data_IF_629820725278
#
_entry.id   IF_629820725278
#
_cell.length_a   1.000
_cell.length_b   1.000
_cell.length_c   1.000
_cell.angle_alpha   90.00
_cell.angle_beta   90.00
_cell.angle_gamma   90.00
#
_symmetry.space_group_name_H-M   'P 1'
#
loop_
_entity.id
_entity.type
_entity.pdbx_description
1 polymer ?
#
# COMPACT_ATOMS: atom_id res chain seq x y z
N UNK A 1 -14.53 73.84 -44.40
CA UNK A 1 -14.78 74.01 -42.70
C UNK A 1 -14.45 73.36 -41.74
N UNK A 2 -13.64 73.70 -41.27
CA UNK A 2 -12.87 73.98 -39.80
C UNK A 2 -12.30 73.19 -38.71
N UNK A 3 -11.53 72.65 -38.50
CA UNK A 3 -10.73 72.50 -37.22
C UNK A 3 -10.90 71.31 -36.74
N UNK A 4 -10.07 70.14 -36.62
CA UNK A 4 -8.58 70.06 -35.71
C UNK A 4 -9.03 70.18 -34.62
N UNK A 5 -8.91 69.10 -33.69
CA UNK A 5 -8.25 68.79 -32.19
C UNK A 5 -7.60 68.18 -32.05
N UNK A 6 -6.41 68.55 -31.93
CA UNK A 6 -4.99 67.64 -31.13
C UNK A 6 -5.41 67.82 -29.74
N UNK A 7 -5.24 66.35 -29.14
CA UNK A 7 -5.56 65.84 -27.97
C UNK A 7 -4.36 64.80 -27.93
N UNK A 8 -2.90 64.55 -27.61
CA UNK A 8 -1.90 64.82 -26.62
C UNK A 8 -2.08 63.94 -25.59
N UNK A 9 -1.27 62.96 -26.08
CA UNK A 9 -0.16 62.56 -25.05
C UNK A 9 -0.43 61.66 -23.65
N UNK A 10 -0.77 60.35 -23.21
CA UNK A 10 0.08 59.27 -22.73
C UNK A 10 -0.10 58.12 -22.57
N UNK A 11 1.08 57.60 -23.25
CA UNK A 11 2.25 56.97 -22.12
C UNK A 11 1.96 55.98 -21.17
N UNK A 12 1.55 54.14 -21.52
CA UNK A 12 1.97 53.85 -20.84
C UNK A 12 1.79 52.69 -21.31
N UNK A 13 2.92 51.70 -22.54
CA UNK A 13 2.95 50.41 -22.55
C UNK A 13 3.67 49.39 -21.54
N UNK A 14 2.85 49.13 -20.75
CA UNK A 14 3.03 47.92 -19.98
C UNK A 14 3.68 46.77 -20.62
N UNK A 15 4.70 46.35 -21.42
CA UNK A 15 5.54 45.17 -21.32
C UNK A 15 5.75 44.58 -19.88
N UNK A 16 5.00 43.81 -20.02
CA UNK A 16 5.28 43.14 -19.02
C UNK A 16 5.73 41.87 -19.56
N UNK A 17 7.19 41.79 -19.23
CA UNK A 17 8.17 40.77 -19.88
C UNK A 17 7.72 39.59 -18.23
N UNK A 18 7.10 38.41 -19.22
CA UNK A 18 7.13 37.48 -18.26
C UNK A 18 8.32 36.26 -19.25
N UNK A 19 9.31 37.10 -18.94
CA UNK A 19 10.81 35.88 -18.98
C UNK A 19 11.01 35.59 -17.50
N UNK A 20 10.87 34.44 -17.19
CA UNK A 20 10.73 33.94 -15.76
C UNK A 20 10.26 32.38 -15.69
N UNK A 21 9.62 31.91 -16.41
CA UNK A 21 9.09 30.60 -16.65
C UNK A 21 10.83 29.57 -16.89
N UNK A 22 11.88 30.04 -15.83
CA UNK A 22 12.47 29.16 -15.84
C UNK A 22 12.35 27.68 -16.10
N UNK A 23 12.39 26.83 -16.74
CA UNK A 23 12.17 25.38 -16.67
C UNK A 23 13.52 24.34 -15.75
N UNK A 24 13.88 24.91 -14.96
CA UNK A 24 14.48 24.23 -14.16
C UNK A 24 13.26 23.20 -12.81
N UNK A 25 12.56 22.53 -13.13
CA UNK A 25 12.22 21.68 -12.60
C UNK A 25 13.59 20.87 -12.20
N UNK A 26 14.05 21.68 -11.14
CA UNK A 26 15.17 21.06 -10.80
C UNK A 26 15.09 19.71 -9.93
N UNK A 27 15.96 18.89 -10.27
CA UNK A 27 15.90 17.34 -10.17
C UNK A 27 16.23 17.50 -8.92
N UNK A 28 14.99 17.56 -7.87
CA UNK A 28 15.27 17.38 -6.43
C UNK A 28 15.13 16.09 -6.27
N UNK A 29 16.70 16.05 -6.04
CA UNK A 29 16.81 13.77 -5.36
C UNK A 29 16.33 14.31 -4.41
N UNK A 30 15.59 13.57 -3.81
CA UNK A 30 15.10 13.54 -2.04
C UNK A 30 16.57 13.43 -1.41
N UNK A 31 16.89 13.55 0.24
CA UNK A 31 18.11 12.94 0.53
C UNK A 31 17.47 11.86 1.18
N UNK A 32 18.63 10.85 1.40
CA UNK A 32 18.24 9.83 2.44
C UNK A 32 17.42 9.96 3.40
N UNK A 33 17.44 10.96 4.69
CA UNK A 33 16.13 10.96 5.54
C UNK A 33 15.20 11.33 4.97
N UNK A 34 14.53 12.27 3.86
CA UNK A 34 13.57 12.03 3.31
C UNK A 34 12.75 11.02 2.73
N UNK A 35 13.74 10.42 1.90
CA UNK A 35 13.62 9.12 1.23
C UNK A 35 12.93 7.83 2.48
N UNK A 36 14.00 7.75 3.43
CA UNK A 36 13.46 6.90 4.81
C UNK A 36 12.03 7.41 5.10
N UNK A 37 11.67 9.01 5.43
CA UNK A 37 10.53 9.68 5.77
C UNK A 37 9.44 8.77 4.87
N UNK A 38 9.52 9.00 3.50
CA UNK A 38 8.48 8.82 2.85
C UNK A 38 8.47 7.26 2.88
N UNK A 39 9.23 6.28 2.47
CA UNK A 39 9.29 4.83 2.87
C UNK A 39 8.48 4.27 4.15
N UNK A 40 9.03 4.91 5.43
CA UNK A 40 8.17 4.96 6.75
C UNK A 40 6.91 5.45 6.59
N UNK A 41 6.33 5.97 5.71
CA UNK A 41 4.79 6.52 5.55
C UNK A 41 3.79 5.58 4.65
N UNK A 42 5.13 5.52 3.73
CA UNK A 42 3.95 4.26 2.61
C UNK A 42 4.29 2.79 2.95
N UNK A 43 4.91 2.44 3.87
CA UNK A 43 4.97 0.74 4.83
C UNK A 43 4.92 1.21 6.59
N UNK A 44 3.91 1.14 7.18
CA UNK A 44 2.85 1.10 8.67
C UNK A 44 3.51 -0.10 9.02
N UNK A 45 3.95 -1.23 8.57
CA UNK A 45 4.60 -2.45 9.51
C UNK A 45 6.10 -2.23 9.96
N UNK A 46 5.84 -3.07 11.03
CA UNK A 46 6.91 -3.13 11.80
C UNK A 46 7.91 -4.92 10.65
N UNK A 47 6.94 -5.69 9.95
CA UNK A 47 7.83 -6.42 9.16
C UNK A 47 7.73 -5.88 7.80
N UNK A 48 8.74 -6.46 6.70
CA UNK A 48 9.14 -5.78 5.23
C UNK A 48 7.81 -5.97 4.37
N UNK A 49 7.59 -5.77 3.58
CA UNK A 49 6.44 -5.65 2.27
C UNK A 49 6.98 -6.68 1.66
N UNK A 50 5.85 -7.79 1.33
CA UNK A 50 6.48 -8.44 -0.15
C UNK A 50 5.35 -7.46 -1.48
N UNK A 51 6.63 -8.12 -2.38
CA UNK A 51 6.41 -7.71 -3.42
C UNK A 51 5.97 -8.68 -4.49
N UNK A 52 4.54 -8.89 -4.84
CA UNK A 52 4.17 -10.38 -5.61
C UNK A 52 3.71 -9.48 -6.97
N UNK A 53 4.61 -10.21 -8.29
CA UNK A 53 4.87 -10.25 -9.37
C UNK A 53 3.91 -11.15 -10.13
N UNK A 54 2.40 -10.82 -10.25
CA UNK A 54 2.05 -11.69 -11.16
C UNK A 54 1.79 -11.53 -12.52
N UNK A 55 2.55 -12.82 -13.24
CA UNK A 55 2.46 -13.06 -14.96
C UNK A 55 2.36 -12.58 -15.81
N UNK A 56 0.23 -11.81 -15.35
CA UNK A 56 -0.55 -10.89 -15.68
C UNK A 56 -0.13 -9.72 -15.78
N UNK A 57 0.20 -9.41 -14.58
CA UNK A 57 0.28 -7.66 -14.40
C UNK A 57 1.66 -7.12 -14.61
N UNK A 58 1.28 -6.00 -14.99
CA UNK A 58 2.77 -5.14 -15.07
C UNK A 58 3.08 -4.34 -13.61
N UNK A 59 1.99 -4.24 -12.72
CA UNK A 59 2.75 -3.41 -11.62
C UNK A 59 2.59 -4.39 -10.49
N UNK A 60 3.28 -4.57 -9.78
CA UNK A 60 3.90 -5.57 -8.68
C UNK A 60 2.44 -5.10 -7.69
N UNK A 61 1.90 -6.37 -7.17
CA UNK A 61 0.79 -5.91 -5.39
C UNK A 61 1.67 -6.28 -4.95
N UNK A 62 1.83 -5.30 -3.75
CA UNK A 62 2.40 -4.82 -2.41
C UNK A 62 1.59 -5.37 -1.59
N UNK A 63 1.93 -6.04 -0.33
CA UNK A 63 1.25 -6.49 0.51
C UNK A 63 1.72 -6.48 2.23
N UNK A 64 1.28 -6.34 3.20
CA UNK A 64 1.80 -5.91 4.54
C UNK A 64 1.41 -6.60 5.69
N UNK A 65 2.09 -6.93 6.27
CA UNK A 65 1.40 -8.15 7.79
C UNK A 65 1.33 -7.37 8.58
N UNK A 66 0.65 -7.28 10.01
CA UNK A 66 0.92 -6.78 10.93
C UNK A 66 -0.33 -7.14 12.08
N UNK A 67 0.02 -7.92 13.59
CA UNK A 67 -1.01 -8.02 14.30
C UNK A 67 -2.13 -9.54 13.49
N UNK A 68 -1.35 -10.43 13.01
CA UNK A 68 -1.87 -11.50 11.97
C UNK A 68 -2.76 -10.93 11.59
N UNK A 69 -2.92 -9.73 10.95
CA UNK A 69 -4.01 -8.92 9.59
C UNK A 69 -2.86 -9.02 8.49
N UNK A 70 -3.37 -9.06 7.08
CA UNK A 70 -3.00 -9.49 6.00
C UNK A 70 -3.55 -7.89 5.15
N UNK A 71 -2.53 -6.93 4.71
CA UNK A 71 -3.14 -6.16 3.95
C UNK A 71 -2.61 -6.16 2.67
N UNK A 72 -3.58 -5.36 1.75
CA UNK A 72 -2.71 -5.23 0.40
C UNK A 72 -2.93 -3.70 0.28
N UNK A 73 -1.93 -3.45 -0.36
CA UNK A 73 -1.83 -1.96 -0.97
C UNK A 73 -2.47 -1.50 -2.33
N UNK A 74 -3.58 -0.21 -1.71
CA UNK A 74 -3.63 0.40 -2.79
C UNK A 74 -2.87 1.14 -3.83
N UNK A 75 -2.16 1.41 -4.83
CA UNK A 75 -0.84 1.87 -5.44
C UNK A 75 -1.75 2.86 -6.54
N UNK A 76 -1.47 3.66 -6.71
CA UNK A 76 -1.72 4.82 -7.79
C UNK A 76 -0.58 5.31 -8.01
N UNK A 77 -0.06 5.53 -9.86
CA UNK A 77 1.03 5.72 -9.79
C UNK A 77 2.42 5.46 -9.18
N UNK A 78 2.43 4.18 -8.77
CA UNK A 78 3.94 3.92 -7.83
C UNK A 78 3.66 4.84 -6.48
N UNK A 79 2.90 4.95 -5.89
CA UNK A 79 2.39 5.59 -4.31
C UNK A 79 1.44 4.88 -3.75
N UNK A 80 1.82 4.07 -2.76
CA UNK A 80 1.03 3.87 -1.82
C UNK A 80 -0.20 4.54 -1.31
N UNK A 81 -1.40 4.52 -1.55
CA UNK A 81 -2.27 5.38 -1.31
C UNK A 81 -3.39 4.96 0.05
N UNK A 82 -3.33 3.67 0.22
CA UNK A 82 -4.30 2.90 0.93
C UNK A 82 -3.95 1.47 1.23
N UNK A 83 -4.23 0.91 2.55
CA UNK A 83 -3.81 -0.47 2.82
C UNK A 83 -5.48 -1.02 3.23
N UNK A 84 -5.78 -2.13 2.37
CA UNK A 84 -6.93 -2.83 2.04
C UNK A 84 -6.93 -4.19 3.23
N UNK A 85 -7.88 -4.35 4.20
CA UNK A 85 -7.01 -5.72 5.07
C UNK A 85 -8.41 -6.36 4.34
N UNK A 86 -7.41 -7.43 4.03
CA UNK A 86 -7.65 -9.10 2.80
C UNK A 86 -7.85 -10.46 3.92
N UNK A 87 -7.26 -10.03 4.73
CA UNK A 87 -6.97 -11.44 5.49
C UNK A 87 -7.25 -11.06 7.19
N UNK A 88 -8.06 -11.52 7.93
CA UNK A 88 -8.05 -11.36 9.32
C UNK A 88 -8.27 -12.62 9.97
N UNK A 89 -7.63 -13.10 11.23
CA UNK A 89 -7.55 -14.14 12.04
C UNK A 89 -9.54 -14.13 12.66
N UNK A 90 -9.65 -15.78 13.19
CA UNK A 90 -11.33 -15.98 12.98
C UNK A 90 -11.26 -15.41 14.06
N UNK A 91 -13.26 -14.52 14.12
CA UNK A 91 -13.39 -13.87 15.35
C UNK A 91 -13.22 -15.07 17.02
N UNK A 92 -12.57 -14.34 18.20
CA UNK A 92 -12.39 -14.76 19.38
C UNK A 92 -13.00 -13.90 20.67
N UNK A 93 -14.21 -14.31 21.51
CA UNK A 93 -15.06 -13.46 21.98
C UNK A 93 -13.89 -12.90 23.50
N UNK A 94 -12.88 -13.28 24.09
CA UNK A 94 -11.93 -12.93 24.62
C UNK A 94 -10.46 -12.43 24.18
N UNK A 95 -10.23 -11.91 25.13
CA UNK A 95 -9.13 -10.79 24.99
C UNK A 95 -7.58 -11.74 23.96
N UNK A 96 -7.07 -11.77 23.10
CA UNK A 96 -6.18 -12.15 22.86
C UNK A 96 -5.21 -11.48 22.17
N UNK A 97 -3.80 -11.93 21.36
CA UNK A 97 -2.97 -11.14 20.75
C UNK A 97 -2.25 -12.19 19.26
N UNK A 98 -1.69 -11.85 18.50
CA UNK A 98 -0.85 -12.39 17.35
C UNK A 98 0.43 -12.72 18.25
N UNK A 99 0.80 -14.26 18.25
CA UNK A 99 1.85 -14.68 18.29
C UNK A 99 3.01 -14.90 18.43
N UNK A 100 2.57 -15.02 16.75
CA UNK A 100 3.30 -15.44 15.44
C UNK A 100 2.75 -15.51 13.83
N UNK A 101 3.48 -14.25 13.29
CA UNK A 101 3.17 -14.77 11.99
C UNK A 101 4.06 -14.30 10.92
N UNK A 102 4.08 -15.12 9.77
CA UNK A 102 5.01 -14.61 8.60
C UNK A 102 4.35 -14.75 7.49
N UNK A 103 5.10 -14.15 6.59
CA UNK A 103 4.77 -13.59 5.07
C UNK A 103 5.90 -13.55 4.31
N UNK A 104 6.41 -14.42 3.19
CA UNK A 104 7.11 -14.39 2.45
C UNK A 104 6.62 -14.81 1.12
N UNK A 105 7.55 -14.55 -0.19
CA UNK A 105 7.30 -15.83 -1.57
C UNK A 105 7.48 -17.03 -1.40
N UNK A 106 7.59 -18.07 -1.77
CA UNK A 106 8.05 -19.48 -1.83
C UNK A 106 8.46 -19.46 -3.47
N UNK A 107 8.54 -20.96 -3.71
CA UNK A 107 9.23 -20.75 -4.96
C UNK A 107 7.86 -20.71 -6.10
N UNK A 108 8.45 -20.02 -6.99
CA UNK A 108 7.49 -19.62 -8.42
C UNK A 108 6.52 -18.92 -7.97
N UNK A 109 6.76 -17.68 -6.90
CA UNK A 109 6.68 -16.43 -7.22
C UNK A 109 5.03 -16.49 -6.18
N UNK A 110 4.69 -17.88 -5.78
CA UNK A 110 3.28 -17.98 -4.31
C UNK A 110 3.68 -17.14 -3.01
N UNK A 111 2.69 -16.12 -2.55
CA UNK A 111 2.69 -15.38 -2.13
C UNK A 111 2.39 -16.68 -0.71
N UNK A 112 3.49 -16.56 0.69
CA UNK A 112 2.65 -17.62 1.70
C UNK A 112 2.33 -16.63 2.71
N UNK A 113 1.19 -16.76 3.52
CA UNK A 113 1.30 -16.35 5.04
C UNK A 113 0.90 -17.59 5.75
N UNK A 114 1.51 -17.20 6.98
CA UNK A 114 1.22 -18.38 8.39
C UNK A 114 0.64 -17.27 9.60
N UNK A 115 -0.76 -17.40 10.19
CA UNK A 115 -0.84 -16.36 11.25
C UNK A 115 -1.25 -17.59 12.89
N UNK A 116 -1.14 -17.01 13.95
CA UNK A 116 -1.40 -17.89 15.04
C UNK A 116 -1.47 -16.32 16.09
N UNK A 117 -2.59 -16.63 16.55
CA UNK A 117 -3.01 -15.93 17.62
C UNK A 117 -3.52 -16.50 18.77
N UNK A 118 -3.52 -15.86 19.84
CA UNK A 118 -3.32 -16.83 21.32
C UNK A 118 -4.00 -16.16 22.25
N UNK A 119 -5.31 -16.93 23.47
CA UNK A 119 -5.63 -15.82 24.17
C UNK A 119 -4.77 -15.73 25.36
N UNK A 120 -5.04 -14.70 25.73
CA UNK A 120 -4.69 -14.31 27.23
C UNK A 120 -3.89 -14.91 28.62
N UNK A 121 -3.19 -15.60 28.43
CA UNK A 121 -2.73 -16.53 29.78
C UNK A 121 -2.64 -17.83 29.20
N UNK A 122 -3.24 -18.24 28.01
CA UNK A 122 -2.44 -19.59 27.39
C UNK A 122 -1.20 -19.82 27.38
N UNK A 123 -0.51 -21.35 27.43
CA UNK A 123 0.68 -22.15 27.22
C UNK A 123 1.37 -22.53 25.80
N UNK A 124 1.03 -21.50 25.19
CA UNK A 124 1.90 -21.65 23.81
C UNK A 124 0.71 -22.15 22.61
N UNK A 125 -0.54 -22.27 22.61
CA UNK A 125 -1.77 -22.91 21.91
C UNK A 125 -1.84 -21.66 20.95
N UNK A 126 -2.23 -21.65 19.33
CA UNK A 126 -3.16 -20.68 18.96
C UNK A 126 -4.18 -21.26 18.97
N UNK A 127 -5.33 -20.15 19.26
CA UNK A 127 -6.73 -20.14 19.33
C UNK A 127 -7.28 -20.02 17.97
N UNK A 128 -6.62 -19.46 16.79
CA UNK A 128 -6.81 -19.68 15.73
C UNK A 128 -5.74 -18.82 15.12
N UNK A 129 -5.78 -19.71 14.10
CA UNK A 129 -4.48 -19.82 12.89
C UNK A 129 -5.53 -19.54 11.58
N UNK A 130 -4.47 -19.64 10.53
CA UNK A 130 -4.36 -19.60 9.50
C UNK A 130 -3.46 -19.94 8.80
N UNK A 131 -2.95 -20.70 7.43
CA UNK A 131 -2.20 -20.12 6.15
C UNK A 131 -2.71 -20.14 4.95
N UNK A 132 -2.17 -19.26 4.26
CA UNK A 132 -3.16 -18.54 3.28
C UNK A 132 -2.07 -18.88 2.01
N UNK A 133 -2.09 -18.72 0.69
CA UNK A 133 -1.63 -18.44 -0.60
C UNK A 133 -2.23 -18.04 -1.64
N UNK A 134 -1.44 -17.41 -2.14
CA UNK A 134 -2.10 -16.47 -3.59
C UNK A 134 -0.89 -16.62 -4.63
N UNK A 135 -0.89 -16.96 -6.09
CA UNK A 135 0.11 -16.27 -7.27
C UNK A 135 -0.37 -14.95 -7.84
N UNK A 136 -1.63 -14.39 -7.36
CA UNK A 136 -1.92 -13.54 -8.32
C UNK A 136 -2.65 -12.36 -7.76
N UNK A 137 -3.13 -12.45 -6.15
CA UNK A 137 -2.69 -11.37 -5.38
C UNK A 137 -4.96 -11.55 -4.80
N UNK A 138 -5.70 -12.07 -6.21
CA UNK A 138 -7.02 -12.05 -7.00
C UNK A 138 -7.56 -13.69 -6.33
N UNK A 139 -6.73 -14.96 -6.55
CA UNK A 139 -7.00 -16.25 -6.13
C UNK A 139 -6.47 -16.32 -4.87
N UNK A 140 -6.97 -16.65 -4.07
CA UNK A 140 -6.68 -17.39 -2.47
C UNK A 140 -7.08 -18.06 -2.13
N UNK A 141 -5.80 -18.88 -1.19
CA UNK A 141 -6.24 -20.21 -0.50
C UNK A 141 -5.98 -20.69 0.91
N UNK A 142 -6.88 -21.28 1.65
CA UNK A 142 -6.89 -21.57 2.93
C UNK A 142 -6.14 -22.66 3.15
N UNK A 143 -5.04 -22.73 3.94
CA UNK A 143 -4.73 -24.56 4.31
C UNK A 143 -6.26 -24.90 5.31
N UNK A 144 -6.84 -25.87 4.87
CA UNK A 144 -7.96 -26.65 6.11
C UNK A 144 -6.94 -27.45 7.50
N UNK A 145 -7.96 -28.21 7.88
CA UNK A 145 -7.30 -28.93 9.42
C UNK A 145 -7.38 -30.33 8.98
N UNK A 146 -7.25 -30.53 7.53
CA UNK A 146 -6.99 -31.88 6.95
C UNK A 146 -5.20 -31.56 6.06
N UNK A 147 -5.28 -30.08 6.20
CA UNK A 147 -4.03 -29.82 4.79
C UNK A 147 -3.66 -29.80 3.86
N UNK A 148 -5.59 -30.22 3.20
CA UNK A 148 -6.18 -29.53 1.80
C UNK A 148 -6.19 -27.84 1.79
N UNK A 149 -6.11 -27.29 0.66
CA UNK A 149 -5.83 -26.23 0.05
C UNK A 149 -7.38 -25.61 -0.48
N UNK A 150 -8.13 -24.86 0.56
CA UNK A 150 -9.67 -24.54 -0.12
C UNK A 150 -9.62 -23.28 -0.55
N UNK A 151 -10.34 -22.41 -1.58
CA UNK A 151 -10.91 -21.35 -2.15
C UNK A 151 -11.55 -20.23 -0.51
N UNK A 152 -10.63 -19.21 -0.70
CA UNK A 152 -10.48 -18.32 0.80
C UNK A 152 -11.15 -16.94 0.22
N UNK A 153 -12.59 -16.38 0.42
CA UNK A 153 -13.20 -15.09 -0.04
C UNK A 153 -12.29 -13.99 0.85
N UNK A 154 -11.54 -13.16 0.56
CA UNK A 154 -11.04 -11.99 1.13
C UNK A 154 -11.59 -11.13 1.21
N UNK A 155 -13.15 -10.99 0.43
CA UNK A 155 -13.77 -9.79 0.70
C UNK A 155 -15.17 -10.03 2.00
N UNK A 156 -15.15 -11.36 2.37
CA UNK A 156 -16.41 -11.68 3.54
C UNK A 156 -15.84 -11.27 4.89
N UNK A 157 -15.45 -10.09 4.83
CA UNK A 157 -14.78 -9.61 6.22
C UNK A 157 -14.63 -8.07 6.49
N UNK A 158 -15.69 -7.51 5.80
CA UNK A 158 -16.37 -5.75 6.64
C UNK A 158 -17.48 -6.43 6.95
N UNK A 159 -16.81 -6.73 8.47
CA UNK A 159 -18.19 -6.29 9.26
C UNK A 159 -17.24 -5.51 10.64
#
# INVERSE_FOLDING_TARGET
MIRLFKSLITSSLVIVMISGCSDEIEKTTLTDEEKQKVIHIQNPFTDPVIKLSPVNSETPLVFGIQSCKVYEAKVIQGVIVEWELIIKPDFYPFGHRCTRQKMHLLKDDELFVETCTQAFGAGGGCITSGKYRTTDGIHWERESDSGEWEVYNKHNHSE
#
